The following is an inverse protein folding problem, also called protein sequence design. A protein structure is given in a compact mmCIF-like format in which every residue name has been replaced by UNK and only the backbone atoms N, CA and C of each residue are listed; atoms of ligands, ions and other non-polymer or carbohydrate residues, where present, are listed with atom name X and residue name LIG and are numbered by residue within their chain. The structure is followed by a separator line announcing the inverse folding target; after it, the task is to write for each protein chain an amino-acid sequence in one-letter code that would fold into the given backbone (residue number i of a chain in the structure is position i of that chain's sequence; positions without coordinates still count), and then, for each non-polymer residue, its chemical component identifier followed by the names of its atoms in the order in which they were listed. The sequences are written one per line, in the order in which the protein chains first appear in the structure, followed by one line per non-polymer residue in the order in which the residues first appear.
data_IF_318727302457
#
_entry.id   IF_318727302457
#
_cell.length_a   1.000
_cell.length_b   1.000
_cell.length_c   1.000
_cell.angle_alpha   90.00
_cell.angle_beta   90.00
_cell.angle_gamma   90.00
#
_symmetry.space_group_name_H-M   'P 1'
#
loop_
_entity.id
_entity.type
_entity.pdbx_description
1 polymer ?
#
# COMPACT_ATOMS: atom_id res chain seq x y z
N UNK A 1 -27.73 36.54 -32.66
CA UNK A 1 -26.99 37.31 -31.19
C UNK A 1 -28.59 36.88 -30.44
N UNK A 2 -28.57 35.02 -29.96
CA UNK A 2 -30.18 34.70 -29.21
C UNK A 2 -28.87 33.28 -29.19
N UNK A 3 -29.44 33.21 -27.41
CA UNK A 3 -28.77 32.18 -26.35
C UNK A 3 -27.97 32.66 -24.87
N UNK A 4 -28.41 33.57 -24.52
CA UNK A 4 -28.23 34.05 -22.92
C UNK A 4 -29.06 34.12 -22.43
N UNK A 5 -30.27 33.06 -21.90
CA UNK A 5 -31.69 34.24 -21.33
C UNK A 5 -32.46 32.52 -20.69
N UNK A 6 -31.86 31.42 -20.32
CA UNK A 6 -32.61 30.56 -19.84
C UNK A 6 -31.90 29.92 -19.26
N UNK A 7 -30.66 30.00 -18.69
CA UNK A 7 -29.81 29.35 -17.36
C UNK A 7 -30.45 30.23 -16.02
N UNK A 8 -31.99 30.81 -15.73
CA UNK A 8 -31.74 31.12 -14.56
C UNK A 8 -32.75 30.69 -13.95
N UNK A 9 -33.97 30.44 -14.71
CA UNK A 9 -35.26 29.70 -13.85
C UNK A 9 -35.54 28.55 -13.47
N UNK A 10 -34.39 28.05 -12.81
CA UNK A 10 -34.37 26.40 -12.50
C UNK A 10 -34.20 26.46 -10.80
N UNK A 11 -33.69 27.71 -10.66
CA UNK A 11 -32.99 27.39 -8.91
C UNK A 11 -33.84 27.56 -7.92
N UNK A 12 -35.31 28.15 -8.42
CA UNK A 12 -36.21 28.30 -7.01
C UNK A 12 -37.34 27.29 -6.83
N UNK A 13 -37.41 26.43 -6.76
CA UNK A 13 -38.68 25.42 -6.86
C UNK A 13 -38.75 24.13 -5.97
N UNK A 14 -37.90 24.10 -5.24
CA UNK A 14 -38.30 22.86 -4.17
C UNK A 14 -37.69 23.19 -2.70
N UNK A 15 -38.13 23.47 -1.95
CA UNK A 15 -38.30 23.68 -0.43
C UNK A 15 -39.71 23.69 0.51
N UNK A 16 -40.23 22.97 0.52
CA UNK A 16 -41.22 21.91 1.28
C UNK A 16 -41.42 20.86 1.03
N UNK A 17 -41.21 19.97 2.47
CA UNK A 17 -42.15 19.74 3.05
C UNK A 17 -41.48 19.08 3.81
N UNK A 18 -41.50 19.62 6.03
CA UNK A 18 -41.40 18.69 6.63
C UNK A 18 -42.47 17.72 7.59
N UNK A 19 -42.03 16.66 8.21
CA UNK A 19 -42.79 15.68 8.97
C UNK A 19 -43.82 15.97 9.80
N UNK A 20 -44.81 15.32 10.05
CA UNK A 20 -45.50 15.40 11.18
C UNK A 20 -45.87 13.78 11.45
N UNK A 21 -45.87 13.04 12.64
CA UNK A 21 -45.50 11.95 13.14
C UNK A 21 -47.19 11.48 13.43
N UNK A 22 -47.06 10.14 13.65
CA UNK A 22 -47.55 9.50 14.86
C UNK A 22 -48.70 8.21 14.32
N UNK A 23 -48.29 7.10 14.90
CA UNK A 23 -48.71 5.76 15.63
C UNK A 23 -49.83 5.09 14.69
N UNK A 24 -49.71 3.86 14.10
CA UNK A 24 -50.18 2.93 14.77
C UNK A 24 -49.82 1.46 14.65
N UNK A 25 -49.28 0.79 15.69
CA UNK A 25 -49.08 -0.55 16.10
C UNK A 25 -50.21 -1.21 15.66
N UNK A 26 -50.14 -2.19 14.70
CA UNK A 26 -50.87 -3.56 14.81
C UNK A 26 -50.09 -4.48 14.25
N UNK A 27 -49.61 -5.37 14.69
CA UNK A 27 -49.82 -6.86 14.04
C UNK A 27 -49.26 -7.77 12.50
N UNK A 28 -48.55 -8.15 12.86
CA UNK A 28 -47.94 -9.57 11.83
C UNK A 28 -47.71 -9.43 10.00
N UNK A 29 -46.39 -9.77 9.95
CA UNK A 29 -46.52 -11.15 8.73
C UNK A 29 -46.00 -10.70 7.74
N UNK A 30 -44.83 -10.53 7.17
CA UNK A 30 -44.72 -11.18 5.53
C UNK A 30 -44.94 -9.82 4.48
N UNK A 31 -43.81 -8.99 4.02
CA UNK A 31 -43.13 -9.25 2.87
C UNK A 31 -41.93 -7.93 2.93
N UNK A 32 -41.24 -8.37 1.68
CA UNK A 32 -39.91 -7.96 2.02
C UNK A 32 -40.32 -6.37 1.74
N UNK A 33 -39.11 -6.03 2.49
CA UNK A 33 -38.15 -4.66 2.54
C UNK A 33 -37.12 -4.50 1.92
N UNK A 34 -37.07 -4.40 0.71
CA UNK A 34 -35.65 -4.03 -0.32
C UNK A 34 -35.13 -2.19 0.63
N UNK A 35 -34.36 -2.23 1.44
CA UNK A 35 -34.06 -1.11 1.92
C UNK A 35 -33.33 -0.80 1.41
N UNK A 36 -32.80 0.30 0.03
CA UNK A 36 -31.81 1.77 0.52
C UNK A 36 -30.55 0.97 0.15
N UNK A 37 -30.00 1.28 -1.15
CA UNK A 37 -28.66 1.05 -0.96
C UNK A 37 -27.72 2.31 -0.52
N UNK A 38 -27.16 2.27 0.64
CA UNK A 38 -26.46 3.09 1.50
C UNK A 38 -25.22 2.82 0.96
N UNK A 39 -24.13 3.87 0.44
CA UNK A 39 -22.72 3.75 -0.32
C UNK A 39 -21.82 3.23 1.11
N UNK A 40 -22.16 2.37 1.81
CA UNK A 40 -20.87 2.17 3.16
C UNK A 40 -21.04 0.90 3.33
N UNK A 41 -22.02 0.03 2.40
CA UNK A 41 -21.91 -1.59 2.59
C UNK A 41 -20.96 -2.64 2.08
N UNK A 42 -19.51 -2.15 2.34
CA UNK A 42 -17.97 -3.02 2.12
C UNK A 42 -17.95 -4.31 2.95
N UNK A 43 -18.39 -4.37 4.41
CA UNK A 43 -17.68 -5.07 5.33
C UNK A 43 -18.89 -6.11 6.03
N UNK A 44 -19.98 -5.98 5.86
CA UNK A 44 -20.82 -6.92 6.20
C UNK A 44 -22.10 -7.56 5.79
N UNK A 45 -21.97 -9.02 4.60
CA UNK A 45 -23.09 -9.67 4.04
C UNK A 45 -22.18 -10.89 3.72
N UNK A 46 -21.96 -12.05 4.46
CA UNK A 46 -21.98 -13.53 4.32
C UNK A 46 -20.70 -14.24 4.58
N UNK A 47 -21.08 -14.57 5.93
CA UNK A 47 -20.36 -15.98 5.93
C UNK A 47 -20.67 -17.00 5.53
N UNK A 48 -19.89 -17.91 5.09
CA UNK A 48 -19.94 -19.07 3.91
C UNK A 48 -19.24 -19.38 3.13
N UNK A 49 -17.88 -19.58 3.06
CA UNK A 49 -16.85 -20.62 2.05
C UNK A 49 -15.79 -20.02 2.90
N UNK A 50 -14.98 -21.68 2.97
CA UNK A 50 -13.31 -21.77 3.02
C UNK A 50 -12.51 -21.06 2.17
N UNK A 51 -12.44 -19.89 1.52
CA UNK A 51 -12.04 -19.50 0.83
C UNK A 51 -10.30 -19.27 2.00
N UNK A 52 -9.57 -20.14 1.28
CA UNK A 52 -7.76 -20.09 2.16
C UNK A 52 -7.46 -18.68 1.57
N UNK A 53 -7.88 -17.95 2.07
CA UNK A 53 -7.22 -16.51 1.62
C UNK A 53 -5.89 -16.51 2.27
N UNK A 54 -4.63 -16.66 1.85
CA UNK A 54 -3.41 -17.20 1.87
C UNK A 54 -3.15 -15.80 1.82
N UNK A 55 -2.86 -14.78 3.39
CA UNK A 55 -2.39 -13.89 3.53
C UNK A 55 -1.22 -14.23 3.67
N UNK A 56 0.10 -13.46 2.72
CA UNK A 56 1.58 -13.50 3.43
C UNK A 56 1.90 -12.46 3.64
N UNK A 57 2.63 -12.09 4.97
CA UNK A 57 3.28 -10.67 5.64
C UNK A 57 4.78 -11.01 4.94
N UNK A 58 5.24 -10.07 4.60
CA UNK A 58 6.54 -9.36 4.29
C UNK A 58 6.86 -8.77 5.66
N UNK A 59 8.49 -9.22 6.27
CA UNK A 59 8.89 -8.40 7.41
C UNK A 59 10.41 -7.81 6.50
N UNK A 60 10.48 -6.27 6.39
CA UNK A 60 12.24 -6.05 6.23
C UNK A 60 12.24 -5.29 7.39
N UNK A 61 13.82 -4.99 7.43
CA UNK A 61 14.54 -3.75 8.74
C UNK A 61 15.50 -2.93 7.37
N UNK A 62 14.41 -2.20 7.01
CA UNK A 62 15.73 -0.83 6.16
C UNK A 62 16.52 -0.03 7.38
N UNK A 63 17.63 0.39 6.02
CA UNK A 63 18.62 1.10 7.50
C UNK A 63 18.82 2.52 6.76
N UNK A 64 18.90 3.42 7.63
CA UNK A 64 19.74 4.97 7.15
C UNK A 64 20.26 5.29 8.07
N UNK A 65 21.68 5.86 7.44
CA UNK A 65 22.85 6.69 8.04
C UNK A 65 22.75 8.32 8.55
N UNK A 66 23.18 8.78 9.06
CA UNK A 66 23.17 10.29 9.39
C UNK A 66 24.35 10.40 8.45
N UNK A 67 24.23 11.78 7.59
CA UNK A 67 24.98 12.12 6.39
C UNK A 67 25.56 13.18 7.36
N UNK A 68 26.89 13.33 7.33
CA UNK A 68 28.35 13.71 8.33
C UNK A 68 28.28 15.36 7.56
N UNK A 69 27.90 15.76 6.49
CA UNK A 69 27.07 17.03 5.52
C UNK A 69 26.10 17.96 6.15
N UNK A 70 25.53 17.49 7.04
CA UNK A 70 24.27 18.48 7.60
C UNK A 70 24.59 19.55 7.70
N UNK A 71 23.11 20.51 8.01
CA UNK A 71 23.67 22.00 8.47
C UNK A 71 23.55 21.85 10.08
N UNK A 72 22.21 20.91 10.27
CA UNK A 72 21.84 20.55 11.81
C UNK A 72 22.01 19.38 11.57
N UNK A 73 21.86 19.39 13.28
CA UNK A 73 21.56 17.31 13.76
C UNK A 73 20.33 17.06 13.42
N UNK A 74 19.12 18.17 13.50
CA UNK A 74 17.93 17.43 13.23
C UNK A 74 17.97 17.28 11.67
N UNK A 75 18.35 17.58 11.05
CA UNK A 75 18.30 17.46 9.73
C UNK A 75 18.76 16.06 9.67
N UNK A 76 19.86 15.71 9.51
CA UNK A 76 20.82 14.89 9.62
C UNK A 76 20.08 13.56 10.07
N UNK A 77 18.95 14.14 10.82
CA UNK A 77 18.26 12.61 11.77
C UNK A 77 17.08 12.33 10.56
N UNK A 78 16.94 13.47 9.87
CA UNK A 78 15.76 13.27 8.97
C UNK A 78 15.51 12.55 8.27
N UNK A 79 17.44 12.92 7.23
CA UNK A 79 18.06 12.31 6.60
C UNK A 79 18.14 10.61 7.05
N UNK A 80 18.25 10.29 7.49
CA UNK A 80 18.44 9.03 8.04
C UNK A 80 17.47 8.22 8.04
N UNK A 81 15.83 8.86 8.79
CA UNK A 81 14.99 8.22 8.78
C UNK A 81 14.32 7.85 7.18
N UNK A 82 14.55 9.15 6.14
CA UNK A 82 13.86 8.92 5.04
C UNK A 82 14.90 7.70 4.00
N UNK A 83 16.34 7.95 4.51
CA UNK A 83 17.00 6.68 3.87
C UNK A 83 16.53 5.47 4.35
N UNK A 84 16.43 5.26 5.68
CA UNK A 84 16.08 3.98 6.16
C UNK A 84 14.49 3.27 5.75
N UNK A 85 13.84 4.51 5.48
CA UNK A 85 12.36 4.34 5.19
C UNK A 85 12.67 3.62 3.50
N UNK A 86 13.43 4.30 2.75
CA UNK A 86 13.49 3.94 0.94
C UNK A 86 14.29 3.08 1.00
N UNK A 87 15.29 2.24 1.94
CA UNK A 87 16.15 1.28 2.07
C UNK A 87 15.20 -0.24 2.27
N UNK A 88 14.11 0.16 3.27
CA UNK A 88 12.93 -0.85 3.57
C UNK A 88 12.33 -0.88 2.22
N UNK A 89 11.93 -0.26 1.46
CA UNK A 89 10.74 -0.19 0.75
C UNK A 89 11.72 -1.14 -0.79
N UNK A 90 12.83 -0.81 -0.80
CA UNK A 90 13.50 -1.13 -2.11
C UNK A 90 13.95 -2.74 -1.66
N UNK A 91 14.07 -3.32 -0.04
CA UNK A 91 13.91 -4.43 0.38
C UNK A 91 13.32 -5.25 0.51
N UNK A 92 11.85 -4.35 0.76
CA UNK A 92 10.72 -5.17 -0.03
C UNK A 92 10.50 -5.40 -1.85
N UNK A 93 10.98 -4.57 -2.68
CA UNK A 93 10.54 -5.08 -3.66
C UNK A 93 11.05 -5.89 -4.32
N UNK A 94 12.41 -6.54 -3.85
CA UNK A 94 13.49 -7.48 -4.37
C UNK A 94 12.84 -8.49 -3.42
N UNK A 95 12.26 -8.82 -2.69
CA UNK A 95 11.89 -9.52 -1.82
C UNK A 95 10.53 -10.60 -2.72
N UNK A 96 9.53 -9.46 -3.31
CA UNK A 96 8.21 -9.50 -3.79
C UNK A 96 8.47 -9.87 -5.17
N UNK A 97 9.11 -9.14 -5.68
CA UNK A 97 9.48 -9.34 -7.24
C UNK A 97 10.61 -9.78 -7.98
N UNK A 98 11.52 -10.28 -7.06
CA UNK A 98 13.19 -10.45 -7.66
C UNK A 98 13.53 -9.27 -8.04
N UNK A 99 14.87 -9.77 -8.20
CA UNK A 99 16.01 -8.93 -8.22
C UNK A 99 16.94 -9.12 -9.87
N UNK A 100 16.66 -8.38 -10.80
CA UNK A 100 17.99 -8.34 -12.32
C UNK A 100 19.35 -8.07 -11.93
N UNK A 101 20.16 -9.05 -12.06
CA UNK A 101 21.53 -8.58 -11.79
C UNK A 101 22.57 -8.56 -12.96
N UNK A 102 23.16 -7.47 -13.45
CA UNK A 102 23.93 -7.34 -14.40
C UNK A 102 25.06 -8.01 -14.34
N UNK A 103 26.34 -8.60 -14.06
CA UNK A 103 27.75 -8.99 -14.22
C UNK A 103 28.77 -8.72 -15.22
N UNK A 104 29.85 -7.66 -15.00
CA UNK A 104 30.89 -7.76 -15.91
C UNK A 104 32.10 -7.69 -15.65
N UNK A 105 32.67 -8.90 -16.17
CA UNK A 105 34.53 -9.36 -15.46
C UNK A 105 35.25 -9.49 -16.38
N UNK A 106 36.27 -8.65 -16.21
CA UNK A 106 37.42 -8.50 -17.39
C UNK A 106 38.47 -9.49 -17.00
N UNK A 107 38.29 -10.52 -17.05
CA UNK A 107 39.99 -11.31 -16.31
C UNK A 107 40.96 -11.36 -17.60
N UNK A 108 42.17 -11.47 -17.06
CA UNK A 108 43.90 -11.62 -17.74
C UNK A 108 44.85 -11.49 -16.69
N UNK A 109 45.48 -12.77 -17.92
CA UNK A 109 46.84 -13.16 -17.00
C UNK A 109 46.58 -14.05 -15.39
N UNK A 110 45.82 -14.55 -15.91
CA UNK A 110 44.97 -15.23 -14.66
C UNK A 110 44.69 -14.76 -13.35
N UNK A 111 43.87 -13.08 -13.58
CA UNK A 111 43.45 -12.86 -12.77
C UNK A 111 42.48 -12.00 -13.00
N UNK A 112 41.46 -11.20 -12.12
CA UNK A 112 40.24 -10.89 -12.27
C UNK A 112 40.66 -9.01 -12.07
N UNK A 113 40.80 -8.65 -13.64
CA UNK A 113 41.01 -6.57 -13.20
C UNK A 113 40.10 -5.86 -12.87
N UNK A 114 39.00 -6.15 -13.78
CA UNK A 114 37.61 -5.03 -13.18
C UNK A 114 36.67 -6.35 -13.13
N UNK A 115 35.54 -6.19 -12.24
CA UNK A 115 34.34 -6.73 -11.92
C UNK A 115 32.97 -5.38 -11.50
N UNK A 116 32.09 -4.97 -12.20
CA UNK A 116 30.88 -4.60 -12.13
C UNK A 116 29.35 -5.12 -12.20
N UNK A 117 29.18 -4.86 -10.96
CA UNK A 117 27.81 -5.83 -10.82
C UNK A 117 26.39 -4.47 -10.72
N UNK A 118 25.53 -5.08 -11.71
CA UNK A 118 24.29 -3.96 -11.90
C UNK A 118 23.16 -5.03 -11.16
N UNK A 119 22.31 -4.06 -10.86
CA UNK A 119 21.22 -4.52 -9.86
C UNK A 119 20.06 -3.20 -10.24
N UNK A 120 19.40 -4.36 -10.57
CA UNK A 120 17.96 -3.11 -11.09
C UNK A 120 16.11 -4.09 -10.92
N UNK A 121 15.31 -3.45 -9.81
CA UNK A 121 14.29 -3.61 -9.98
C UNK A 121 13.53 -2.49 -10.11
N UNK A 122 12.31 -3.14 -10.56
CA UNK A 122 11.16 -1.47 -10.71
C UNK A 122 9.92 -2.54 -10.50
N UNK A 123 8.82 -1.92 -9.39
CA UNK A 123 8.08 -2.65 -9.02
C UNK A 123 6.85 -1.41 -8.33
N UNK A 124 5.60 -1.85 -8.11
CA UNK A 124 4.95 -0.85 -7.68
C UNK A 124 4.42 -1.79 -6.45
N UNK A 125 4.63 -1.45 -5.13
CA UNK A 125 4.03 -1.97 -4.03
C UNK A 125 3.25 -0.99 -3.22
N UNK A 126 1.82 -1.34 -3.01
CA UNK A 126 0.68 -0.91 -2.04
C UNK A 126 0.92 -1.37 -0.85
N UNK A 127 0.14 -0.40 0.04
CA UNK A 127 -0.30 -1.66 1.77
C UNK A 127 0.95 -1.85 2.01
N UNK A 128 2.37 -1.27 2.45
CA UNK A 128 3.17 -1.23 2.89
C UNK A 128 3.58 -0.33 4.20
N UNK A 129 2.88 -0.86 5.58
CA UNK A 129 3.34 -0.24 6.93
C UNK A 129 4.44 -0.12 7.64
N UNK A 130 4.73 1.30 8.21
CA UNK A 130 5.89 1.37 8.68
C UNK A 130 5.61 0.81 10.27
N UNK A 131 6.35 -0.26 10.62
CA UNK A 131 5.83 -0.55 12.08
C UNK A 131 6.49 0.49 12.84
N UNK A 132 7.78 0.65 12.97
CA UNK A 132 8.40 1.41 14.46
C UNK A 132 9.98 1.71 13.30
N UNK A 133 10.41 3.07 13.69
CA UNK A 133 11.45 3.66 13.32
C UNK A 133 11.88 3.87 14.79
N UNK A 134 13.26 3.45 14.73
CA UNK A 134 14.62 3.02 15.91
C UNK A 134 15.55 3.92 15.39
N UNK A 135 15.62 5.12 16.33
CA UNK A 135 17.53 5.46 16.13
C UNK A 135 18.28 4.56 16.86
N UNK A 136 19.59 3.94 16.51
CA UNK A 136 20.50 3.26 16.73
C UNK A 136 21.64 4.97 17.58
N UNK A 137 22.81 3.66 17.88
CA UNK A 137 23.87 4.41 17.72
C UNK A 137 24.74 4.96 16.91
N UNK A 138 25.60 5.48 17.16
CA UNK A 138 26.66 6.42 15.60
C UNK A 138 25.72 7.03 14.42
N UNK A 139 24.06 7.16 14.71
CA UNK A 139 23.82 8.22 13.68
C UNK A 139 22.83 6.98 13.11
N UNK A 140 23.05 5.89 12.87
CA UNK A 140 22.03 4.51 12.41
C UNK A 140 20.65 4.34 12.69
N UNK A 141 19.99 4.95 11.88
CA UNK A 141 18.10 4.27 12.03
C UNK A 141 17.77 3.45 10.78
N UNK A 142 16.92 2.65 11.87
CA UNK A 142 16.43 1.53 11.73
C UNK A 142 15.03 1.30 11.16
N UNK A 143 14.58 1.66 10.41
CA UNK A 143 12.74 1.46 9.75
C UNK A 143 12.44 0.01 9.45
N UNK A 144 11.48 -0.65 10.74
CA UNK A 144 10.72 -2.06 10.47
C UNK A 144 9.64 -1.74 9.35
N UNK A 145 9.17 -2.18 8.44
CA UNK A 145 8.56 -2.21 7.41
C UNK A 145 7.79 -3.41 7.31
N UNK A 146 6.60 -3.38 7.26
CA UNK A 146 5.37 -4.69 7.14
C UNK A 146 4.50 -4.42 5.73
N UNK A 147 4.32 -6.01 5.11
CA UNK A 147 4.00 -5.59 3.90
C UNK A 147 2.96 -7.16 4.14
N UNK A 148 1.66 -6.81 3.98
CA UNK A 148 0.58 -8.04 4.00
C UNK A 148 0.05 -7.60 2.59
N UNK A 149 -0.01 -8.91 1.91
CA UNK A 149 -0.30 -9.15 1.02
C UNK A 149 -1.66 -10.52 0.96
N UNK A 150 -2.97 -9.73 0.45
CA UNK A 150 -3.87 -11.19 0.21
C UNK A 150 -3.76 -11.59 -1.05
N UNK A 151 -3.33 -12.74 -1.39
CA UNK A 151 -3.28 -13.10 -2.87
C UNK A 151 -4.85 -14.12 -3.17
N UNK A 152 -5.06 -12.79 -3.77
CA UNK A 152 -6.82 -13.01 -4.20
C UNK A 152 -7.02 -13.84 -5.26
N UNK A 153 -5.96 -14.49 -5.82
CA UNK A 153 -6.39 -15.30 -7.47
C UNK A 153 -6.06 -16.49 -7.08
N UNK A 154 -6.89 -17.72 -7.46
CA UNK A 154 -6.28 -19.04 -7.55
C UNK A 154 -5.87 -18.89 -8.67
N UNK A 155 -4.44 -19.75 -8.87
CA UNK A 155 -3.70 -19.79 -10.02
C UNK A 155 -2.55 -18.77 -9.95
N UNK A 156 -2.31 -17.73 -9.26
CA UNK A 156 -0.89 -17.28 -9.15
C UNK A 156 0.14 -18.42 -8.39
N UNK A 157 0.44 -18.80 -9.68
CA UNK A 157 2.03 -19.78 -9.34
C UNK A 157 2.98 -19.08 -8.96
N UNK A 158 3.09 -19.12 -7.25
CA UNK A 158 4.46 -18.33 -7.00
C UNK A 158 5.93 -19.61 -7.94
N UNK A 159 6.66 -18.98 -8.40
CA UNK A 159 7.73 -19.52 -8.97
C UNK A 159 8.47 -20.49 -7.77
N UNK A 160 9.09 -22.13 -7.88
CA UNK A 160 9.18 -22.56 -6.94
C UNK A 160 10.17 -21.80 -6.08
N UNK A 161 10.02 -21.76 -5.00
CA UNK A 161 11.42 -21.88 -4.51
C UNK A 161 12.16 -23.04 -4.75
N UNK A 162 13.47 -22.41 -4.56
CA UNK A 162 14.87 -23.19 -5.72
C UNK A 162 14.91 -24.59 -5.32
N UNK A 163 14.71 -25.72 -6.36
CA UNK A 163 15.13 -26.91 -6.11
C UNK A 163 16.37 -26.61 -5.68
N UNK A 164 16.65 -27.20 -3.96
CA UNK A 164 17.78 -27.55 -3.42
C UNK A 164 17.02 -28.94 -2.53
#
# INVERSE_FOLDING_TARGET
MKKLLVLSMVFMMLSSYGCSNQLSQTAAKALGKSAANSPGGVLDAAAGESTNSKVVTFYVTGRGLEPEDALTKGEAVIMAERAAVADGYRQLVEKVRGVYVDAFMKAGRGTINHEAIQVHTQSWIRGTEIMKITRGEYGITNARLRLRIRFAKDGMIWWPVGLG
#
